data_IF_335368072639
#
_entry.id   IF_335368072639
#
_cell.length_a   1.000
_cell.length_b   1.000
_cell.length_c   1.000
_cell.angle_alpha   90.00
_cell.angle_beta   90.00
_cell.angle_gamma   90.00
#
_symmetry.space_group_name_H-M   'P 1'
#
loop_
_entity.id
_entity.type
_entity.pdbx_description
1 polymer ?
#
# COMPACT_ATOMS: atom_id res chain seq x y z
N UNK A 1 10.38 21.78 -21.35
CA UNK A 1 10.47 21.15 -20.06
C UNK A 1 9.34 20.83 -19.58
N UNK A 2 9.28 19.02 -19.29
CA UNK A 2 8.40 18.41 -19.26
C UNK A 2 7.89 17.47 -18.41
N UNK A 3 6.80 17.20 -17.52
CA UNK A 3 6.44 16.14 -16.82
C UNK A 3 6.03 15.08 -17.46
N UNK A 4 6.08 13.83 -16.25
CA UNK A 4 5.27 12.61 -17.64
C UNK A 4 4.58 11.92 -15.91
N UNK A 5 3.47 11.08 -16.52
CA UNK A 5 2.74 10.41 -15.79
C UNK A 5 1.91 8.86 -15.98
N UNK A 6 2.29 8.30 -15.00
CA UNK A 6 2.07 6.98 -14.95
C UNK A 6 0.66 6.41 -14.01
N UNK A 7 -0.55 6.22 -14.42
CA UNK A 7 -1.69 6.19 -13.65
C UNK A 7 -1.54 4.70 -12.65
N UNK A 8 -2.14 3.90 -11.79
CA UNK A 8 -2.42 3.12 -11.17
C UNK A 8 -3.30 3.12 -9.91
N UNK A 9 -4.32 2.82 -10.28
CA UNK A 9 -5.67 2.54 -9.19
C UNK A 9 -5.34 1.40 -8.45
N UNK A 10 -5.87 0.99 -6.87
CA UNK A 10 -6.80 0.79 -6.56
C UNK A 10 -7.15 0.58 -4.78
N UNK A 11 -8.38 0.15 -4.55
CA UNK A 11 -9.28 0.65 -3.42
C UNK A 11 -8.61 0.13 -2.28
N UNK A 12 -9.29 1.00 -0.94
CA UNK A 12 -9.24 0.05 0.78
C UNK A 12 -10.60 -0.25 1.05
N UNK A 13 -10.26 -1.18 1.94
CA UNK A 13 -11.22 -1.67 3.23
C UNK A 13 -10.86 -2.30 4.10
N UNK A 14 -11.12 -2.21 5.60
CA UNK A 14 -11.29 -1.84 7.23
C UNK A 14 -10.99 -3.41 7.46
N UNK A 15 -10.71 -3.36 8.91
CA UNK A 15 -11.31 -4.59 9.62
C UNK A 15 -12.05 -4.40 10.59
N UNK A 16 -12.39 -5.01 11.36
CA UNK A 16 -13.37 -5.57 12.32
C UNK A 16 -13.14 -6.35 13.63
N UNK A 17 -13.15 -6.65 14.88
CA UNK A 17 -13.31 -7.87 15.58
C UNK A 17 -14.33 -8.21 16.28
N UNK A 18 -14.89 -9.10 16.92
CA UNK A 18 -15.62 -9.27 17.87
C UNK A 18 -15.45 -10.33 18.96
N UNK A 19 -15.90 -10.45 19.77
CA UNK A 19 -15.61 -11.42 21.18
C UNK A 19 -17.14 -11.93 21.10
N UNK A 20 -17.44 -13.06 21.81
CA UNK A 20 -18.91 -14.18 22.30
C UNK A 20 -18.06 -14.95 23.13
N UNK A 21 -19.04 -14.60 24.50
CA UNK A 21 -18.70 -15.42 25.80
C UNK A 21 -20.14 -16.22 25.42
N UNK A 22 -19.46 -17.49 26.29
CA UNK A 22 -20.96 -18.22 27.08
C UNK A 22 -20.68 -18.93 27.55
N UNK A 23 -21.18 -19.01 29.27
CA UNK A 23 -20.41 -19.71 30.31
C UNK A 23 -22.27 -20.86 30.15
N UNK A 24 -21.60 -22.22 30.75
CA UNK A 24 -22.40 -23.00 31.41
C UNK A 24 -22.45 -24.48 31.80
N UNK A 25 -21.94 -24.99 32.92
CA UNK A 25 -22.95 -26.09 33.38
C UNK A 25 -22.05 -26.74 34.26
N UNK A 26 -22.00 -26.90 35.46
CA UNK A 26 -21.72 -28.05 36.41
C UNK A 26 -22.14 -29.33 36.46
N UNK A 27 -21.38 -30.90 36.43
CA UNK A 27 -22.17 -31.97 36.58
C UNK A 27 -21.32 -32.50 37.76
N UNK A 28 -22.00 -32.34 38.65
CA UNK A 28 -21.85 -33.29 39.73
C UNK A 28 -21.23 -34.70 39.91
N UNK A 29 -19.94 -35.04 40.64
CA UNK A 29 -19.64 -35.86 40.64
C UNK A 29 -18.95 -36.16 42.42
N UNK A 30 -19.18 -37.18 43.21
CA UNK A 30 -18.85 -37.38 44.56
C UNK A 30 -17.06 -37.64 44.95
N UNK A 31 -16.86 -37.41 46.10
CA UNK A 31 -15.60 -37.14 46.53
C UNK A 31 -14.94 -38.78 47.46
N UNK A 32 -15.39 -39.68 47.15
CA UNK A 32 -15.03 -41.33 47.88
C UNK A 32 -14.40 -42.26 46.83
N UNK A 33 -13.76 -42.10 45.53
CA UNK A 33 -13.46 -42.98 45.22
C UNK A 33 -11.67 -42.99 44.42
N UNK A 34 -11.26 -44.15 44.97
CA UNK A 34 -9.83 -43.72 44.45
C UNK A 34 -8.42 -43.05 44.48
N UNK A 35 -7.66 -42.91 46.10
CA UNK A 35 -6.08 -42.55 46.22
C UNK A 35 -5.59 -43.95 45.92
N UNK A 36 -4.58 -43.82 45.14
CA UNK A 36 -3.43 -44.23 43.99
C UNK A 36 -3.56 -44.63 42.66
N UNK A 37 -3.06 -43.65 42.19
CA UNK A 37 -1.26 -43.83 41.70
C UNK A 37 -1.50 -42.64 41.05
N UNK A 38 -1.42 -40.89 41.05
CA UNK A 38 -1.10 -40.37 40.54
C UNK A 38 -0.12 -39.06 41.45
N UNK A 39 1.52 -40.20 41.44
CA UNK A 39 2.67 -39.55 41.71
C UNK A 39 2.79 -38.14 41.44
N UNK A 40 3.79 -37.01 42.73
CA UNK A 40 4.02 -35.81 42.30
C UNK A 40 4.71 -35.59 41.07
N UNK A 41 4.90 -36.46 39.99
CA UNK A 41 5.31 -35.60 39.20
C UNK A 41 4.09 -35.70 38.15
N UNK A 42 2.83 -35.86 38.28
CA UNK A 42 1.60 -35.25 37.80
C UNK A 42 1.74 -34.21 36.77
N UNK A 43 2.10 -33.37 38.28
CA UNK A 43 2.31 -31.65 37.76
C UNK A 43 3.29 -31.38 37.21
N UNK A 44 4.57 -31.85 37.25
CA UNK A 44 5.63 -31.65 36.55
C UNK A 44 5.14 -32.14 34.77
N UNK A 45 4.62 -32.98 34.88
CA UNK A 45 4.54 -33.89 33.28
C UNK A 45 3.27 -32.97 32.91
N UNK A 46 2.54 -32.22 33.67
CA UNK A 46 1.48 -31.59 32.67
C UNK A 46 1.99 -30.33 32.70
N UNK A 47 2.79 -29.57 33.29
CA UNK A 47 3.30 -28.64 33.15
C UNK A 47 4.51 -28.73 31.95
N UNK A 48 5.17 -29.50 31.74
CA UNK A 48 5.98 -29.77 30.56
C UNK A 48 5.43 -29.61 29.58
N UNK A 49 4.33 -30.57 29.34
CA UNK A 49 3.67 -31.42 28.14
C UNK A 49 2.82 -29.65 27.59
N UNK A 50 2.36 -29.04 28.93
CA UNK A 50 1.55 -27.79 28.28
C UNK A 50 2.81 -26.91 27.45
N UNK A 51 4.29 -26.63 28.19
CA UNK A 51 5.02 -25.62 27.38
C UNK A 51 5.69 -26.09 26.58
N UNK A 52 5.72 -27.65 26.51
CA UNK A 52 5.99 -28.18 25.10
C UNK A 52 4.74 -28.01 24.23
N UNK A 53 3.73 -27.94 24.22
CA UNK A 53 2.17 -28.06 23.47
C UNK A 53 2.69 -26.07 22.80
N UNK A 54 2.79 -25.33 23.82
CA UNK A 54 3.03 -23.80 23.67
C UNK A 54 3.86 -23.39 23.23
N UNK A 55 5.18 -24.12 23.37
CA UNK A 55 5.97 -23.66 22.05
C UNK A 55 6.03 -23.83 21.04
N UNK A 56 5.28 -25.38 20.80
CA UNK A 56 5.42 -26.30 19.77
C UNK A 56 3.83 -25.43 18.45
N UNK A 57 2.96 -24.53 18.93
CA UNK A 57 2.11 -23.66 18.40
C UNK A 57 2.55 -22.62 18.08
N UNK A 58 3.55 -22.01 19.26
CA UNK A 58 4.23 -20.82 18.80
C UNK A 58 5.34 -21.10 17.59
N UNK A 59 6.11 -21.96 17.58
CA UNK A 59 7.27 -22.39 16.11
C UNK A 59 5.69 -22.14 15.04
N UNK A 60 5.10 -23.00 15.22
CA UNK A 60 3.86 -23.41 14.12
C UNK A 60 3.17 -22.44 13.47
N UNK A 61 3.09 -21.30 14.52
CA UNK A 61 2.53 -19.33 14.08
C UNK A 61 3.75 -19.12 13.71
N UNK A 62 4.31 -19.30 14.10
CA UNK A 62 6.02 -18.48 13.41
C UNK A 62 6.11 -18.86 12.85
N UNK A 63 6.12 -20.04 11.94
CA UNK A 63 6.49 -20.78 10.76
C UNK A 63 5.40 -20.04 9.57
N UNK A 64 4.55 -20.36 10.26
CA UNK A 64 3.08 -20.24 9.29
C UNK A 64 3.09 -18.98 8.92
N UNK A 65 3.70 -17.80 9.56
CA UNK A 65 4.01 -16.74 9.13
C UNK A 65 4.90 -15.93 8.47
N UNK A 66 6.14 -16.99 8.54
CA UNK A 66 7.25 -16.52 7.94
C UNK A 66 6.81 -17.53 6.31
N UNK A 67 5.98 -18.29 6.21
CA UNK A 67 6.05 -19.30 5.01
C UNK A 67 4.59 -18.87 4.24
N UNK A 68 3.85 -17.79 5.00
CA UNK A 68 2.47 -17.00 4.42
C UNK A 68 2.77 -15.99 4.23
N UNK A 69 3.92 -15.41 4.67
CA UNK A 69 3.90 -13.71 4.31
C UNK A 69 3.44 -13.48 3.10
N UNK A 70 2.16 -12.74 2.78
CA UNK A 70 2.13 -12.20 1.65
C UNK A 70 3.59 -11.13 1.40
N UNK A 71 3.79 -11.73 -0.03
CA UNK A 71 5.26 -10.95 -0.01
C UNK A 71 4.43 -9.35 -0.37
N UNK A 72 4.74 -8.49 0.52
CA UNK A 72 4.13 -7.01 -0.23
C UNK A 72 3.97 -6.84 -2.08
N UNK A 73 3.20 -6.64 -2.40
CA UNK A 73 3.55 -6.17 -4.34
C UNK A 73 4.69 -5.31 -4.17
N UNK A 74 5.84 -5.35 -5.11
CA UNK A 74 6.68 -4.17 -5.08
C UNK A 74 6.11 -3.17 -4.87
N UNK A 75 6.28 -1.81 -3.89
CA UNK A 75 6.14 -0.53 -4.29
C UNK A 75 6.00 -0.18 -5.51
N UNK A 76 5.15 0.31 -6.42
CA UNK A 76 5.20 0.78 -7.55
C UNK A 76 6.75 1.82 -7.13
N UNK A 77 7.94 1.32 -7.95
CA UNK A 77 9.26 1.86 -7.91
C UNK A 77 9.12 2.56 -9.52
N UNK A 78 8.97 3.59 -8.96
CA UNK A 78 9.49 4.79 -10.09
C UNK A 78 10.65 5.06 -10.78
N UNK A 79 10.88 4.94 -12.40
CA UNK A 79 11.93 4.98 -13.12
C UNK A 79 13.36 5.69 -12.52
N UNK A 80 14.64 5.24 -12.73
CA UNK A 80 15.46 5.99 -12.01
C UNK A 80 15.52 7.64 -13.19
N UNK A 81 15.82 8.57 -11.86
CA UNK A 81 15.46 10.38 -11.96
C UNK A 81 14.23 10.36 -11.58
N UNK A 82 12.89 9.61 -11.59
CA UNK A 82 11.62 10.16 -11.30
C UNK A 82 11.13 10.28 -9.58
N UNK A 83 10.61 11.37 -9.17
CA UNK A 83 10.29 11.49 -8.36
C UNK A 83 8.80 10.67 -8.01
N UNK A 84 8.67 9.71 -6.61
CA UNK A 84 7.52 9.54 -6.34
C UNK A 84 6.49 10.20 -5.82
N UNK A 85 5.70 10.59 -6.09
CA UNK A 85 4.68 11.34 -5.05
C UNK A 85 3.00 11.05 -5.63
N UNK A 86 2.52 11.22 -4.20
CA UNK A 86 0.88 10.76 -4.60
C UNK A 86 0.49 9.65 -5.26
N UNK A 87 1.39 8.55 -5.61
CA UNK A 87 1.25 7.32 -5.96
C UNK A 87 1.63 7.58 -7.82
N UNK A 88 1.72 8.56 -8.58
CA UNK A 88 2.85 8.58 -9.37
C UNK A 88 3.92 9.09 -9.15
N UNK A 89 4.72 9.20 -11.02
CA UNK A 89 5.63 9.41 -11.09
C UNK A 89 6.10 10.75 -11.98
N UNK A 90 6.82 10.89 -11.56
CA UNK A 90 6.75 13.02 -11.67
C UNK A 90 8.35 13.01 -12.40
N UNK A 91 9.05 13.46 -13.76
CA UNK A 91 10.07 13.71 -14.01
C UNK A 91 9.99 15.24 -14.84
N UNK A 92 11.14 15.56 -13.97
CA UNK A 92 11.69 17.58 -14.63
C UNK A 92 12.49 17.37 -15.56
N UNK A 93 11.71 16.96 -16.98
CA UNK A 93 12.84 17.11 -18.33
C UNK A 93 13.40 18.17 -18.62
N UNK A 94 14.95 18.14 -18.78
CA UNK A 94 15.91 19.51 -18.99
C UNK A 94 15.41 19.75 -20.68
N UNK A 95 14.90 18.98 -21.29
CA UNK A 95 14.81 19.52 -22.60
C UNK A 95 13.87 20.79 -23.40
N UNK A 96 14.38 21.45 -23.64
CA UNK A 96 13.54 22.66 -24.65
C UNK A 96 12.74 22.45 -25.61
N UNK A 97 11.71 23.08 -25.81
CA UNK A 97 11.12 22.67 -27.61
C UNK A 97 9.48 23.74 -26.68
N UNK A 98 8.30 23.83 -27.59
CA UNK A 98 7.06 23.56 -27.41
C UNK A 98 6.51 22.75 -26.76
N UNK A 99 4.96 23.01 -26.83
CA UNK A 99 4.22 22.52 -25.90
C UNK A 99 4.18 20.73 -26.89
N UNK A 100 3.68 21.10 -27.81
CA UNK A 100 3.92 19.81 -28.71
C UNK A 100 5.03 18.63 -28.87
N UNK A 101 6.32 19.45 -28.94
CA UNK A 101 7.61 18.67 -28.70
C UNK A 101 7.40 18.41 -27.27
N UNK A 102 7.11 19.28 -26.39
CA UNK A 102 6.86 18.84 -24.93
C UNK A 102 6.27 17.36 -24.62
N UNK A 103 5.09 16.96 -25.26
CA UNK A 103 4.30 15.82 -25.24
C UNK A 103 4.89 14.81 -25.84
N UNK A 104 5.26 15.07 -26.85
CA UNK A 104 6.39 14.18 -28.12
C UNK A 104 7.41 13.23 -27.12
N UNK A 105 7.89 14.28 -26.12
CA UNK A 105 9.23 13.83 -25.14
C UNK A 105 8.53 12.77 -23.95
N UNK A 106 7.63 13.18 -23.77
CA UNK A 106 7.05 12.36 -22.69
C UNK A 106 6.63 11.04 -22.64
N UNK A 107 5.78 11.19 -23.51
CA UNK A 107 5.69 10.20 -24.77
C UNK A 107 6.61 8.72 -25.02
N UNK A 108 7.74 9.64 -25.39
CA UNK A 108 8.82 8.63 -25.52
C UNK A 108 9.69 7.55 -24.23
N UNK A 109 9.02 8.29 -22.89
CA UNK A 109 9.40 7.83 -22.19
C UNK A 109 8.30 7.21 -21.27
N UNK A 110 7.12 6.97 -22.35
CA UNK A 110 5.55 5.70 -21.62
C UNK A 110 4.93 6.85 -20.80
N UNK A 111 4.82 8.25 -20.65
CA UNK A 111 4.09 8.92 -19.96
C UNK A 111 3.91 10.21 -20.67
N UNK A 112 3.45 10.74 -19.76
CA UNK A 112 2.70 12.18 -20.44
C UNK A 112 2.32 13.70 -19.65
N UNK A 113 3.06 14.72 -20.33
CA UNK A 113 2.94 16.55 -19.70
C UNK A 113 1.77 16.03 -18.56
N UNK A 114 2.34 16.70 -17.08
CA UNK A 114 1.11 16.29 -16.08
C UNK A 114 0.35 16.62 -15.95
N UNK A 115 -1.31 16.39 -15.50
CA UNK A 115 -2.30 16.81 -15.13
C UNK A 115 -2.43 17.44 -13.87
N UNK A 116 -3.05 18.50 -13.46
CA UNK A 116 -2.83 18.67 -12.13
C UNK A 116 -4.53 18.69 -11.55
N UNK A 117 -4.87 17.83 -10.71
CA UNK A 117 -5.34 17.27 -10.52
C UNK A 117 -5.82 17.89 -9.00
N UNK A 118 -5.22 18.06 -8.13
CA UNK A 118 -5.11 18.20 -6.76
C UNK A 118 -4.73 18.88 -6.37
N UNK A 119 -5.13 20.15 -5.40
CA UNK A 119 -4.16 20.98 -4.74
C UNK A 119 -2.52 20.53 -4.20
N UNK A 120 -2.37 19.32 -3.97
CA UNK A 120 -1.09 18.59 -3.38
C UNK A 120 -0.26 18.92 -4.76
N UNK A 121 -0.79 18.15 -5.40
CA UNK A 121 -0.17 17.88 -6.90
C UNK A 121 0.51 19.46 -7.39
N UNK A 122 -0.39 20.72 -7.19
CA UNK A 122 0.13 21.89 -7.55
C UNK A 122 1.34 22.26 -6.59
N UNK A 123 1.07 22.06 -4.98
CA UNK A 123 2.16 22.85 -4.75
C UNK A 123 3.24 21.27 -4.31
N UNK A 124 3.02 20.18 -4.95
CA UNK A 124 4.46 19.59 -5.14
C UNK A 124 5.23 19.83 -6.37
N UNK A 125 4.86 20.26 -7.57
CA UNK A 125 5.29 20.85 -8.44
C UNK A 125 5.96 22.16 -8.36
N UNK A 126 5.24 23.21 -7.58
CA UNK A 126 6.10 24.29 -7.15
C UNK A 126 6.80 23.91 -5.83
N UNK A 127 6.54 22.83 -5.52
CA UNK A 127 8.22 23.04 -4.57
C UNK A 127 9.55 22.32 -4.84
N UNK A 128 8.89 21.77 -5.92
CA UNK A 128 10.43 20.45 -7.13
C UNK A 128 10.57 21.17 -8.27
N UNK A 129 9.79 22.55 -8.67
CA UNK A 129 10.65 23.19 -10.18
C UNK A 129 11.59 24.00 -9.85
N UNK A 130 12.89 23.59 -10.22
CA UNK A 130 13.29 24.80 -10.74
C UNK A 130 13.35 26.28 -11.01
N UNK A 131 14.24 27.43 -10.89
CA UNK A 131 13.93 28.06 -11.22
C UNK A 131 13.26 28.71 -13.43
N UNK A 132 13.28 27.44 -13.56
CA UNK A 132 12.97 27.24 -15.42
C UNK A 132 11.35 26.98 -15.03
N UNK A 133 10.61 27.61 -16.59
CA UNK A 133 9.12 27.20 -16.94
C UNK A 133 9.22 25.71 -17.34
N UNK A 134 8.37 25.55 -16.96
CA UNK A 134 7.89 23.88 -17.45
C UNK A 134 6.45 23.89 -18.28
N UNK A 135 6.29 23.23 -19.25
CA UNK A 135 4.93 22.48 -20.00
C UNK A 135 4.15 21.96 -18.70
N UNK A 136 2.66 21.77 -19.13
CA UNK A 136 1.84 20.89 -18.18
C UNK A 136 0.95 20.82 -19.66
N UNK A 137 -0.03 19.38 -19.38
CA UNK A 137 -0.45 18.94 -19.67
C UNK A 137 -1.73 19.60 -20.42
N UNK A 138 -2.11 21.00 -19.68
CA UNK A 138 -3.18 21.84 -20.26
C UNK A 138 -2.94 22.51 -21.60
N UNK A 139 -4.11 22.70 -22.24
CA UNK A 139 -3.49 23.24 -23.74
C UNK A 139 -5.30 23.44 -24.44
N UNK A 140 -4.81 24.85 -25.13
CA UNK A 140 -6.13 24.81 -26.11
C UNK A 140 -5.99 25.18 -27.75
N UNK A 141 -6.88 24.59 -27.98
CA UNK A 141 -6.44 24.65 -29.69
C UNK A 141 -7.96 25.76 -29.95
N UNK A 142 -7.10 26.49 -31.02
CA UNK A 142 -8.53 27.66 -31.91
C UNK A 142 -9.76 27.22 -31.59
N UNK A 143 -10.69 27.81 -31.21
CA UNK A 143 -11.70 27.45 -31.19
C UNK A 143 -12.50 26.64 -30.45
N UNK A 144 -11.58 26.03 -29.24
CA UNK A 144 -11.82 24.77 -28.45
C UNK A 144 -11.53 24.92 -26.75
N UNK A 145 -12.82 24.67 -26.41
CA UNK A 145 -12.19 24.44 -24.93
C UNK A 145 -10.82 23.75 -24.37
N UNK A 146 -10.39 24.44 -23.06
CA UNK A 146 -9.22 23.89 -22.70
C UNK A 146 -9.52 22.68 -22.29
N UNK A 147 -8.28 21.86 -22.82
CA UNK A 147 -8.46 20.26 -22.25
C UNK A 147 -7.04 19.82 -21.93
N UNK A 148 -6.90 18.78 -21.09
CA UNK A 148 -5.78 18.09 -20.94
C UNK A 148 -5.28 16.79 -21.94
N UNK A 149 -3.68 15.79 -21.41
CA UNK A 149 -3.45 15.18 -22.35
C UNK A 149 -4.67 14.05 -22.82
N UNK A 150 -4.90 13.56 -21.19
CA UNK A 150 -5.85 12.67 -21.31
C UNK A 150 -6.91 12.89 -22.03
N UNK A 151 -7.65 14.09 -22.60
CA UNK A 151 -8.50 14.73 -23.27
C UNK A 151 -9.80 15.15 -22.69
N UNK A 152 -9.54 15.17 -20.99
CA UNK A 152 -10.86 15.77 -20.06
C UNK A 152 -10.45 16.70 -19.94
N UNK A 153 -11.83 17.51 -20.22
CA UNK A 153 -12.22 19.12 -20.35
C UNK A 153 -11.60 19.49 -18.92
N UNK A 154 -11.06 21.27 -18.73
CA UNK A 154 -10.76 21.94 -17.60
C UNK A 154 -11.75 22.29 -17.07
N UNK A 155 -12.10 21.89 -15.58
CA UNK A 155 -13.12 22.28 -14.99
C UNK A 155 -12.61 23.62 -13.87
N UNK A 156 -12.79 24.41 -14.33
CA UNK A 156 -12.17 25.65 -13.26
C UNK A 156 -12.72 26.03 -12.33
#
# INVERSE_FOLDING_TARGET
>A
MKTSFTEGKCDEEQGGASLHNSSSQLLTQDPRAQARIWSPFTGAFAAILCVSLVAVVVVAVVAFKLLFSPADPPAPTCPEDWIHFGGKCYLFSKAEGDWATGQKNCSSLGASLVGIHTQADLEFLMQNKSSSSYWIGLRKEPGQPWKWVDGTAFNS
#
